data_IF_347728780800
#
_entry.id   IF_347728780800
#
_cell.length_a   1.000
_cell.length_b   1.000
_cell.length_c   1.000
_cell.angle_alpha   90.00
_cell.angle_beta   90.00
_cell.angle_gamma   90.00
#
_symmetry.space_group_name_H-M   'P 1'
#
loop_
_entity.id
_entity.type
_entity.pdbx_description
1 polymer ?
#
# COMPACT_ATOMS: atom_id res chain seq x y z
N UNK A 1 -14.24 -3.70 1.16
CA UNK A 1 -13.75 -3.13 0.19
C UNK A 1 -13.18 -1.80 -0.02
N UNK A 2 -12.51 -1.25 1.32
CA UNK A 2 -11.83 0.33 0.95
C UNK A 2 -10.60 0.27 0.14
N UNK A 3 -10.55 1.11 -1.03
CA UNK A 3 -9.48 1.55 -1.59
C UNK A 3 -8.89 2.66 -1.65
N UNK A 4 -7.54 2.32 -0.58
CA UNK A 4 -6.63 3.63 -0.29
C UNK A 4 -5.86 3.58 -1.15
N UNK A 5 -5.15 5.08 -0.95
CA UNK A 5 -3.45 5.73 -1.89
C UNK A 5 -2.62 5.60 -1.31
N UNK A 6 -1.53 5.63 -1.49
CA UNK A 6 -0.12 5.65 -0.38
C UNK A 6 -0.07 6.15 0.72
N UNK A 7 -0.29 7.22 0.07
CA UNK A 7 -0.43 8.76 1.19
C UNK A 7 -0.87 8.01 2.70
N UNK A 8 -2.22 7.45 2.49
CA UNK A 8 -3.21 6.89 3.57
C UNK A 8 -2.76 5.66 3.82
N UNK A 9 -2.59 4.44 3.40
CA UNK A 9 -1.73 3.20 3.91
C UNK A 9 -0.32 4.02 4.63
N UNK A 10 0.59 4.80 3.96
CA UNK A 10 1.76 5.31 4.86
C UNK A 10 1.79 5.87 6.29
N UNK A 11 0.52 6.52 5.86
CA UNK A 11 0.39 7.25 7.66
C UNK A 11 -0.61 5.82 8.56
N UNK A 12 -1.14 5.18 8.46
CA UNK A 12 -1.91 4.18 8.82
C UNK A 12 -0.97 3.10 9.59
N UNK A 13 -0.02 2.61 8.54
CA UNK A 13 0.90 1.58 9.46
C UNK A 13 2.53 2.30 9.58
N UNK A 14 2.21 3.47 9.86
CA UNK A 14 3.49 4.98 10.73
C UNK A 14 4.49 5.00 9.86
N UNK A 15 4.40 4.71 8.51
CA UNK A 15 5.51 4.87 7.53
C UNK A 15 5.72 5.78 6.69
N UNK A 16 7.23 6.19 6.07
CA UNK A 16 7.27 7.10 4.81
C UNK A 16 6.30 6.45 3.68
N UNK A 17 6.05 7.25 2.47
CA UNK A 17 5.96 6.89 1.21
C UNK A 17 7.04 6.21 0.82
N UNK A 18 7.98 6.65 0.99
CA UNK A 18 9.49 5.69 0.03
C UNK A 18 9.55 4.45 0.85
N UNK A 19 9.45 5.06 2.44
CA UNK A 19 9.39 3.01 2.88
C UNK A 19 8.52 2.38 2.12
N UNK A 20 6.84 2.68 1.85
CA UNK A 20 6.04 1.90 1.40
C UNK A 20 6.61 1.39 -0.19
N UNK A 21 7.57 2.55 -1.12
CA UNK A 21 7.54 2.20 -2.10
C UNK A 21 8.73 0.59 -2.31
N UNK A 22 9.55 0.88 -1.42
CA UNK A 22 10.64 0.10 -1.40
C UNK A 22 10.47 -1.26 -1.40
N UNK A 23 8.87 -1.68 0.22
CA UNK A 23 8.16 -2.44 -0.16
C UNK A 23 7.69 -3.21 -0.80
N UNK A 24 6.96 -2.21 -1.89
CA UNK A 24 5.86 -2.91 -3.26
C UNK A 24 6.92 -3.51 -4.15
N UNK A 25 8.26 -2.79 -4.46
CA UNK A 25 9.49 -3.04 -4.91
C UNK A 25 9.76 -4.48 -4.63
N UNK A 26 9.87 -4.67 -3.32
CA UNK A 26 10.47 -6.09 -2.65
C UNK A 26 9.32 -6.88 -2.76
N UNK A 27 7.87 -6.81 -3.06
CA UNK A 27 6.93 -7.37 -3.24
C UNK A 27 6.57 -8.00 -1.17
N UNK A 28 6.69 -6.92 -0.18
CA UNK A 28 5.91 -7.60 0.62
C UNK A 28 4.93 -6.64 1.45
N UNK A 29 4.21 -5.78 0.36
CA UNK A 29 3.21 -5.12 0.49
C UNK A 29 2.10 -5.79 -0.23
N UNK A 30 1.08 -6.29 -0.28
CA UNK A 30 -0.02 -6.59 -1.61
C UNK A 30 -0.57 -5.36 -2.13
N UNK A 31 -0.49 -5.08 -3.79
CA UNK A 31 -1.37 -3.66 -3.98
C UNK A 31 -1.87 -4.34 -5.09
N UNK A 32 -3.04 -3.14 -5.67
CA UNK A 32 -3.22 -2.73 -6.69
C UNK A 32 -3.24 -2.14 -7.67
N UNK A 33 -3.16 -2.18 -8.82
CA UNK A 33 -3.00 -1.31 -10.18
C UNK A 33 -4.25 -0.97 -10.96
N UNK A 34 -4.63 0.05 -10.87
CA UNK A 34 -5.80 0.31 -11.60
C UNK A 34 -5.27 1.34 -12.58
N UNK A 35 -5.27 1.32 -13.59
CA UNK A 35 -4.35 2.47 -14.75
C UNK A 35 -3.10 2.55 -14.24
N UNK A 36 -3.02 3.88 -14.32
CA UNK A 36 -1.84 4.33 -13.53
C UNK A 36 -1.77 4.51 -12.28
N UNK A 37 -2.89 4.13 -11.61
CA UNK A 37 -2.86 4.71 -10.19
C UNK A 37 -2.81 3.10 -9.44
N UNK A 38 -1.70 3.22 -8.40
CA UNK A 38 -1.91 2.12 -7.18
C UNK A 38 -2.83 2.45 -6.20
N UNK A 39 -3.47 1.56 -5.63
CA UNK A 39 -4.54 1.15 -4.48
C UNK A 39 -4.24 0.30 -3.52
N UNK A 40 -4.66 0.10 -2.27
CA UNK A 40 -4.00 -0.48 -1.40
C UNK A 40 -5.38 -1.22 -0.68
N UNK A 41 -5.37 -2.24 -0.21
CA UNK A 41 -6.83 -3.36 0.51
C UNK A 41 -6.22 -2.68 2.40
N UNK A 42 -6.24 -2.18 2.84
CA UNK A 42 -5.71 -2.21 4.02
C UNK A 42 -6.18 -3.76 4.67
N UNK A 43 -7.03 -4.21 4.90
CA UNK A 43 -7.25 -5.45 5.46
C UNK A 43 -6.32 -6.27 4.86
N UNK A 44 -6.09 -6.39 3.35
CA UNK A 44 -5.04 -7.26 2.85
C UNK A 44 -3.84 -7.16 3.42
N UNK A 45 -3.51 -5.98 3.42
CA UNK A 45 -1.68 -5.11 3.76
C UNK A 45 -1.34 -5.99 5.31
N UNK A 46 -2.54 -5.96 5.98
CA UNK A 46 -2.61 -6.63 7.60
C UNK A 46 -2.56 -7.65 7.55
N UNK A 47 -2.92 -8.37 6.79
CA UNK A 47 -3.16 -10.21 6.78
C UNK A 47 -1.52 -11.19 6.60
N UNK A 48 -0.87 -10.00 5.38
CA UNK A 48 0.10 -10.52 4.93
C UNK A 48 1.30 -10.77 6.07
#
# INVERSE_FOLDING_TARGET
MELIKKEQLARRVGVTTRTLESWMRLGYVPFIKIGRSVRFDPEDVMRA
#
